data_IF_646769888791
#
_entry.id   IF_646769888791
#
_cell.length_a   1.000
_cell.length_b   1.000
_cell.length_c   1.000
_cell.angle_alpha   90.00
_cell.angle_beta   90.00
_cell.angle_gamma   90.00
#
_symmetry.space_group_name_H-M   'P 1'
#
loop_
_entity.id
_entity.type
_entity.pdbx_description
1 polymer ?
#
# COMPACT_ATOMS: atom_id res chain seq x y z
N UNK A 1 -3.18 -18.47 34.58
CA UNK A 1 -4.51 -18.27 33.04
C UNK A 1 -3.73 -16.92 32.91
N UNK A 2 -3.11 -16.84 31.15
CA UNK A 2 -3.10 -15.25 30.95
C UNK A 2 -4.59 -15.00 30.43
N UNK A 3 -5.12 -14.59 30.52
CA UNK A 3 -6.45 -14.10 30.03
C UNK A 3 -6.03 -13.25 28.56
N UNK A 4 -6.52 -14.02 27.12
CA UNK A 4 -6.28 -13.39 26.13
C UNK A 4 -6.85 -12.12 25.96
N UNK A 5 -5.93 -10.90 25.84
CA UNK A 5 -7.28 -9.48 25.89
C UNK A 5 -7.48 -9.42 24.37
N UNK A 6 -8.74 -9.49 24.17
CA UNK A 6 -9.66 -9.64 23.22
C UNK A 6 -9.86 -7.82 23.22
N UNK A 7 -9.04 -7.35 23.07
CA UNK A 7 -9.16 -6.06 22.81
C UNK A 7 -9.61 -5.79 21.00
N UNK A 8 -10.86 -4.81 21.52
CA UNK A 8 -11.86 -4.88 19.90
C UNK A 8 -10.53 -3.58 19.59
N UNK A 9 -9.78 -3.68 18.43
CA UNK A 9 -9.05 -2.54 17.89
C UNK A 9 -10.09 -0.95 18.00
N UNK A 10 -9.50 -0.28 18.69
CA UNK A 10 -10.06 0.92 18.63
C UNK A 10 -10.71 1.90 17.51
N UNK A 11 -11.97 2.53 16.95
CA UNK A 11 -12.24 2.50 16.14
C UNK A 11 -11.01 3.26 14.84
N UNK A 12 -10.52 3.95 15.33
CA UNK A 12 -9.72 5.06 14.83
C UNK A 12 -8.34 4.29 13.92
N UNK A 13 -8.28 3.07 14.60
CA UNK A 13 -7.38 2.07 14.20
C UNK A 13 -7.96 1.47 13.15
N UNK A 14 -8.87 0.99 13.20
CA UNK A 14 -9.76 0.39 11.78
C UNK A 14 -9.95 1.27 11.05
N UNK A 15 -10.11 2.49 11.06
CA UNK A 15 -10.41 3.87 10.26
C UNK A 15 -9.22 4.34 9.86
N UNK A 16 -8.15 4.62 10.22
CA UNK A 16 -6.45 4.14 9.73
C UNK A 16 -6.64 3.40 8.90
N UNK A 17 -6.43 1.73 8.89
CA UNK A 17 -6.26 1.07 8.07
C UNK A 17 -6.87 0.87 7.40
N UNK A 18 -8.14 0.82 6.74
CA UNK A 18 -9.05 1.46 6.13
C UNK A 18 -8.83 2.28 4.84
N UNK A 19 -8.34 3.43 5.48
CA UNK A 19 -7.52 4.40 4.32
C UNK A 19 -6.76 3.99 3.62
N UNK A 20 -5.26 3.26 4.60
CA UNK A 20 -4.15 3.13 4.54
C UNK A 20 -4.43 1.76 2.93
N UNK A 21 -5.31 1.04 3.03
CA UNK A 21 -5.92 0.15 2.09
C UNK A 21 -6.60 0.68 1.00
N UNK A 22 -7.27 1.51 0.83
CA UNK A 22 -7.92 2.63 0.07
C UNK A 22 -6.70 3.41 -0.83
N UNK A 23 -5.55 4.05 -0.34
CA UNK A 23 -4.35 4.42 -0.34
C UNK A 23 -3.62 3.62 -1.64
N UNK A 24 -3.67 2.13 -0.69
CA UNK A 24 -2.49 1.42 -1.19
C UNK A 24 -2.97 1.14 -2.97
N UNK A 25 -4.71 0.96 -2.59
CA UNK A 25 -5.10 0.45 -4.44
C UNK A 25 -5.17 1.67 -5.12
N UNK A 26 -5.31 2.96 -4.59
CA UNK A 26 -4.92 3.85 -5.76
C UNK A 26 -3.83 4.00 -6.20
N UNK A 27 -2.44 4.10 -5.10
CA UNK A 27 -1.20 4.33 -6.36
C UNK A 27 -0.93 3.09 -6.77
N UNK A 28 -1.55 1.72 -6.84
CA UNK A 28 -1.22 0.23 -7.24
C UNK A 28 -2.09 0.35 -8.54
N UNK A 29 -3.04 1.05 -8.52
CA UNK A 29 -3.45 1.25 -10.13
C UNK A 29 -2.57 2.39 -10.72
N UNK A 30 -2.52 3.59 -10.08
CA UNK A 30 -1.53 4.39 -10.97
C UNK A 30 -0.12 4.25 -11.48
N UNK A 31 0.20 3.04 -10.66
CA UNK A 31 1.77 2.49 -11.23
C UNK A 31 1.30 1.76 -11.96
N UNK A 32 0.65 0.70 -11.95
CA UNK A 32 0.01 -0.26 -13.37
C UNK A 32 -0.02 0.68 -14.46
N UNK A 33 -0.75 1.68 -15.09
CA UNK A 33 -0.88 2.12 -15.48
C UNK A 33 0.16 3.27 -16.28
N UNK A 34 0.70 3.42 -15.07
CA UNK A 34 2.43 4.57 -15.58
C UNK A 34 3.41 3.18 -15.97
N UNK A 35 3.50 2.58 -15.65
CA UNK A 35 4.46 1.25 -16.00
C UNK A 35 3.99 0.64 -17.54
N UNK A 36 2.82 0.55 -17.44
CA UNK A 36 1.62 -0.31 -19.25
C UNK A 36 2.78 0.99 -19.91
N UNK A 37 2.57 2.84 -19.78
CA UNK A 37 3.14 3.46 -20.54
C UNK A 37 4.49 3.36 -20.40
N UNK A 38 5.36 2.19 -20.12
CA UNK A 38 6.57 2.57 -20.12
C UNK A 38 7.44 3.08 -19.45
N UNK A 39 7.09 4.01 -18.39
CA UNK A 39 7.43 4.49 -17.54
C UNK A 39 8.60 3.56 -16.59
N UNK A 40 10.00 4.20 -16.12
CA UNK A 40 10.65 3.37 -15.33
C UNK A 40 10.08 3.95 -13.80
N UNK A 41 10.73 3.05 -13.38
CA UNK A 41 10.45 3.06 -11.61
C UNK A 41 10.88 4.11 -11.30
N UNK A 42 12.32 5.10 -11.17
CA UNK A 42 12.20 6.23 -10.94
C UNK A 42 11.24 7.29 -11.90
N UNK A 43 10.77 7.27 -12.49
CA UNK A 43 9.63 8.17 -13.18
C UNK A 43 8.35 7.90 -12.62
N UNK A 44 8.01 6.95 -11.96
CA UNK A 44 6.88 6.63 -11.65
C UNK A 44 6.77 6.97 -10.13
N UNK A 45 8.16 6.81 -9.13
CA UNK A 45 8.62 7.56 -8.14
C UNK A 45 8.81 8.97 -7.80
N UNK A 46 9.13 9.50 -8.75
CA UNK A 46 9.34 11.01 -9.16
C UNK A 46 8.07 11.55 -8.96
N UNK A 47 7.24 10.77 -10.13
CA UNK A 47 6.09 11.81 -10.32
C UNK A 47 4.52 11.70 -9.61
N UNK A 48 4.82 10.40 -8.92
CA UNK A 48 3.50 10.09 -7.73
C UNK A 48 4.35 10.56 -6.56
N UNK A 49 5.18 11.34 -6.11
CA UNK A 49 6.15 11.48 -5.35
C UNK A 49 6.35 10.88 -3.83
N UNK A 50 6.89 8.84 -4.25
CA UNK A 50 6.45 8.40 -3.34
C UNK A 50 8.38 7.47 -3.60
N UNK A 51 8.55 7.00 -2.45
CA UNK A 51 9.76 5.83 -2.88
C UNK A 51 9.86 5.11 -3.96
N UNK A 52 11.11 4.78 -4.42
CA UNK A 52 11.36 3.76 -5.63
C UNK A 52 10.65 2.17 -4.96
N UNK A 53 11.24 2.63 -3.71
CA UNK A 53 10.93 0.55 -2.92
C UNK A 53 9.49 0.51 -2.74
N UNK A 54 8.69 1.86 -2.21
CA UNK A 54 7.16 1.33 -2.77
C UNK A 54 6.67 1.54 -4.00
N UNK A 55 7.58 2.10 -5.25
CA UNK A 55 7.06 1.95 -6.43
C UNK A 55 7.04 0.22 -6.61
N UNK A 56 8.33 -0.49 -6.47
CA UNK A 56 8.50 -1.75 -6.53
C UNK A 56 7.33 -2.64 -5.68
N UNK A 57 7.46 -2.70 -4.28
CA UNK A 57 6.23 -2.74 -3.91
C UNK A 57 5.28 -3.40 -3.87
N UNK A 58 4.18 -2.04 -4.51
CA UNK A 58 3.17 -2.19 -5.56
C UNK A 58 3.47 -2.85 -6.73
N UNK A 59 4.23 -2.72 -7.36
CA UNK A 59 4.25 -3.73 -8.80
C UNK A 59 4.53 -5.35 -8.42
N UNK A 60 5.01 -5.62 -7.73
CA UNK A 60 5.26 -7.23 -7.33
C UNK A 60 4.24 -7.42 -6.31
N UNK A 61 2.77 -6.80 -6.16
CA UNK A 61 1.99 -6.80 -5.36
C UNK A 61 2.09 -6.64 -3.77
N UNK A 62 1.48 -6.58 -3.35
CA UNK A 62 1.41 -6.63 -1.69
C UNK A 62 1.75 -7.90 -0.91
N UNK A 63 2.91 -8.69 -0.61
CA UNK A 63 2.73 -9.94 -0.02
C UNK A 63 1.51 -9.96 0.45
N UNK A 64 0.64 -11.43 0.07
CA UNK A 64 -0.21 -11.89 1.08
C UNK A 64 0.52 -12.22 1.98
N UNK A 65 0.44 -11.84 3.58
CA UNK A 65 0.85 -12.88 4.49
C UNK A 65 0.21 -13.79 4.68
N UNK A 66 1.24 -14.61 3.93
CA UNK A 66 0.76 -16.16 4.27
C UNK A 66 0.29 -16.68 5.39
#
# INVERSE_FOLDING_TARGET
MKKAKNRKMPEYLVRKKRYYKMFDSIFQNQINELSKQGQSIRGIARKLGISRQSVRKYMNGTPKYK
#
